data_IF_913175009784
#
_entry.id   IF_913175009784
#
_cell.length_a   1.000
_cell.length_b   1.000
_cell.length_c   1.000
_cell.angle_alpha   90.00
_cell.angle_beta   90.00
_cell.angle_gamma   90.00
#
_symmetry.space_group_name_H-M   'P 1'
#
loop_
_entity.id
_entity.type
_entity.pdbx_description
1 polymer ?
#
# COMPACT_ATOMS: atom_id res chain seq x y z
N UNK A 1 9.01 9.53 -19.06
CA UNK A 1 9.60 8.98 -17.67
C UNK A 1 8.50 7.70 -17.32
N UNK A 2 8.84 6.41 -17.00
CA UNK A 2 8.30 5.47 -16.60
C UNK A 2 9.09 4.89 -15.41
N UNK A 3 8.14 4.60 -14.95
CA UNK A 3 8.36 3.77 -13.65
C UNK A 3 7.13 2.94 -12.95
N UNK A 4 7.52 1.80 -12.27
CA UNK A 4 6.83 0.58 -12.19
C UNK A 4 6.02 1.25 -10.44
N UNK A 5 5.04 0.67 -10.62
CA UNK A 5 4.27 0.67 -9.18
C UNK A 5 3.74 -1.20 -8.97
N UNK A 6 4.54 -1.31 -7.74
CA UNK A 6 3.70 -2.98 -7.40
C UNK A 6 2.62 -2.31 -6.45
N UNK A 7 1.46 -3.22 -5.79
CA UNK A 7 0.81 -3.00 -4.58
C UNK A 7 0.67 -4.77 -3.83
N UNK A 8 1.22 -4.64 -2.80
CA UNK A 8 0.65 -6.41 -2.19
C UNK A 8 -0.20 -6.00 -0.72
N UNK A 9 -1.36 -6.68 -0.88
CA UNK A 9 -1.36 -7.35 0.67
C UNK A 9 -0.93 -8.45 1.33
N UNK A 10 0.08 -7.94 2.25
CA UNK A 10 0.68 -8.82 2.94
C UNK A 10 0.28 -10.04 3.41
N UNK A 11 -1.21 -9.99 3.81
CA UNK A 11 -1.96 -10.62 4.97
C UNK A 11 -1.39 -11.07 5.99
N UNK A 12 -0.77 -10.62 6.57
CA UNK A 12 0.32 -10.46 8.38
C UNK A 12 1.01 -11.77 7.91
N UNK A 13 0.65 -12.17 9.31
CA UNK A 13 1.45 -13.82 9.24
C UNK A 13 0.60 -14.65 9.38
N UNK A 14 -0.63 -14.04 8.66
CA UNK A 14 -1.34 -15.23 8.24
C UNK A 14 -0.91 -15.90 7.37
N UNK A 15 -1.71 -17.14 6.98
CA UNK A 15 -1.45 -17.99 5.58
C UNK A 15 -0.09 -18.29 5.73
N UNK A 16 0.65 -18.78 6.19
CA UNK A 16 1.85 -19.33 6.02
C UNK A 16 3.03 -18.57 5.50
N UNK A 17 3.36 -17.35 6.32
CA UNK A 17 4.27 -16.76 5.58
C UNK A 17 5.64 -17.27 5.57
N UNK A 18 6.29 -18.64 6.28
CA UNK A 18 7.32 -18.79 6.38
C UNK A 18 7.66 -19.32 4.99
N UNK A 19 6.88 -19.64 3.83
CA UNK A 19 6.53 -20.52 3.00
C UNK A 19 6.27 -19.52 1.50
N UNK A 20 5.22 -18.09 1.86
CA UNK A 20 4.76 -17.22 1.01
C UNK A 20 6.22 -16.60 0.74
N UNK A 21 6.66 -16.22 1.94
CA UNK A 21 8.03 -14.70 1.80
C UNK A 21 8.76 -15.14 0.61
N UNK A 22 9.08 -16.18 0.17
CA UNK A 22 9.71 -16.69 -1.29
C UNK A 22 9.44 -16.53 -2.29
N UNK A 23 7.98 -17.04 -2.50
CA UNK A 23 7.42 -16.59 -3.43
C UNK A 23 7.21 -15.46 -3.95
N UNK A 24 6.68 -14.35 -2.87
CA UNK A 24 6.73 -13.16 -2.70
C UNK A 24 7.93 -12.80 -3.24
N UNK A 25 9.12 -12.75 -2.49
CA UNK A 25 9.83 -12.62 -3.03
C UNK A 25 10.70 -12.77 -4.40
N UNK A 26 10.59 -14.09 -5.17
CA UNK A 26 10.32 -14.56 -6.57
C UNK A 26 9.95 -13.79 -7.41
N UNK A 27 8.32 -13.75 -7.22
CA UNK A 27 7.65 -12.29 -7.79
C UNK A 27 8.75 -10.96 -8.25
N UNK A 28 8.42 -10.80 -6.75
CA UNK A 28 9.72 -9.05 -6.63
C UNK A 28 10.21 -9.06 -7.78
N UNK A 29 11.53 -10.30 -7.50
CA UNK A 29 12.34 -10.31 -8.86
C UNK A 29 12.60 -10.27 -9.78
N UNK A 30 11.37 -10.93 -10.64
CA UNK A 30 10.45 -11.06 -11.88
C UNK A 30 10.12 -9.48 -12.21
N UNK A 31 8.89 -8.74 -11.29
CA UNK A 31 8.53 -7.79 -11.59
C UNK A 31 8.92 -6.51 -11.25
N UNK A 32 10.46 -6.62 -10.78
CA UNK A 32 11.01 -5.87 -10.27
C UNK A 32 10.65 -3.99 -9.93
N UNK A 33 9.40 -3.86 -9.75
CA UNK A 33 8.70 -2.54 -9.14
C UNK A 33 9.97 -1.61 -8.67
N UNK A 34 9.77 -0.41 -9.18
CA UNK A 34 10.43 0.89 -8.65
C UNK A 34 10.00 0.80 -6.92
N UNK A 35 8.66 1.41 -7.08
CA UNK A 35 7.91 0.93 -5.71
C UNK A 35 6.73 0.06 -5.32
N UNK A 36 6.97 -0.32 -4.02
CA UNK A 36 6.07 -1.64 -3.58
C UNK A 36 5.62 -0.52 -2.85
N UNK A 37 4.43 -1.22 -2.86
CA UNK A 37 3.02 -0.60 -1.74
C UNK A 37 2.63 -1.97 -1.15
N UNK A 38 2.62 -1.90 0.44
CA UNK A 38 2.31 -3.21 1.13
C UNK A 38 0.81 -3.00 1.92
N UNK A 39 0.05 -3.54 2.26
CA UNK A 39 -0.62 -3.53 3.22
C UNK A 39 -0.56 -4.59 4.13
N UNK A 40 -1.23 -4.90 5.63
CA UNK A 40 -1.04 -5.94 6.51
C UNK A 40 0.42 -6.43 6.87
N UNK A 41 1.28 -5.54 6.69
CA UNK A 41 2.54 -5.61 7.20
C UNK A 41 2.76 -6.13 8.83
N UNK A 42 3.08 -7.40 9.04
CA UNK A 42 3.18 -8.07 9.83
C UNK A 42 4.43 -7.22 11.02
N UNK A 43 4.23 -6.42 11.75
CA UNK A 43 5.35 -5.13 12.69
C UNK A 43 6.15 -7.04 13.92
N UNK A 44 5.34 -7.94 14.41
CA UNK A 44 6.40 -8.79 15.21
C UNK A 44 7.32 -9.51 14.86
N UNK A 45 6.79 -9.90 13.12
CA UNK A 45 7.77 -10.76 12.33
C UNK A 45 8.64 -9.90 11.59
N UNK A 46 8.56 -8.73 11.32
CA UNK A 46 9.10 -7.53 10.78
C UNK A 46 9.02 -7.74 9.24
N UNK A 47 7.98 -8.13 8.45
CA UNK A 47 8.15 -8.82 7.21
C UNK A 47 8.05 -7.67 6.35
N UNK A 48 7.97 -6.26 6.26
CA UNK A 48 8.35 -5.30 5.76
C UNK A 48 10.10 -4.92 5.59
N UNK A 49 10.88 -5.14 6.30
CA UNK A 49 12.15 -5.33 6.67
C UNK A 49 12.74 -6.58 6.29
N UNK A 50 12.00 -7.91 6.03
CA UNK A 50 12.45 -8.53 5.87
C UNK A 50 12.88 -8.73 4.28
N UNK A 51 11.39 -8.23 3.79
CA UNK A 51 11.86 -7.94 2.01
C UNK A 51 12.40 -7.08 1.52
N UNK A 52 13.04 -5.80 2.25
CA UNK A 52 13.72 -4.86 2.27
C UNK A 52 15.16 -5.25 1.85
N UNK A 53 15.46 -6.41 3.16
CA UNK A 53 16.86 -6.95 3.50
C UNK A 53 17.19 -8.21 2.08
N UNK A 54 16.31 -8.88 2.03
CA UNK A 54 16.19 -9.68 0.80
C UNK A 54 16.45 -9.72 -0.44
N UNK A 55 15.26 -8.12 -0.40
CA UNK A 55 15.48 -7.87 -2.13
C UNK A 55 16.64 -7.16 -2.47
N UNK A 56 17.55 -6.46 -1.59
CA UNK A 56 18.55 -6.07 -1.81
C UNK A 56 19.76 -6.94 -1.56
N UNK A 57 19.77 -8.27 -0.94
CA UNK A 57 20.80 -9.15 -0.68
C UNK A 57 20.99 -10.34 -1.68
N UNK A 58 19.40 -10.61 -2.34
CA UNK A 58 19.01 -11.67 -3.36
C UNK A 58 18.54 -11.39 -4.59
N UNK A 59 18.19 -10.12 -4.61
CA UNK A 59 17.65 -9.74 -6.20
C UNK A 59 18.33 -8.03 -6.66
N UNK A 60 19.68 -7.44 -5.64
CA UNK A 60 20.24 -6.68 -6.03
C UNK A 60 19.11 -5.06 -5.94
N UNK A 61 17.98 -5.31 -5.32
CA UNK A 61 16.81 -4.05 -5.40
C UNK A 61 17.40 -3.20 -4.20
N UNK A 62 17.59 -2.17 -3.80
CA UNK A 62 18.32 -1.53 -2.42
C UNK A 62 16.85 -0.56 -2.53
N UNK A 63 16.24 -1.53 -2.03
CA UNK A 63 14.49 -0.21 -1.78
C UNK A 63 14.92 0.36 0.11
N UNK A 64 14.76 1.37 0.20
CA UNK A 64 14.60 2.41 1.29
C UNK A 64 12.43 2.24 1.83
N UNK A 65 12.91 1.53 3.28
CA UNK A 65 11.15 1.48 3.70
C UNK A 65 11.04 2.28 4.86
N UNK A 66 9.78 2.82 4.45
CA UNK A 66 9.33 3.26 5.15
C UNK A 66 8.04 2.89 5.51
N UNK A 67 7.40 3.21 6.85
CA UNK A 67 6.26 2.09 7.31
C UNK A 67 5.05 2.80 8.30
N UNK A 68 3.94 2.53 8.54
CA UNK A 68 3.28 3.40 9.74
C UNK A 68 2.44 2.09 10.09
N UNK A 69 2.23 1.96 11.58
CA UNK A 69 1.51 0.92 12.53
C UNK A 69 0.03 1.62 12.52
N UNK A 70 -0.68 0.85 12.76
CA UNK A 70 -2.32 1.17 12.80
C UNK A 70 -2.49 2.01 14.00
N UNK A 71 -3.42 2.83 14.41
CA UNK A 71 -3.52 3.76 15.69
C UNK A 71 -4.45 3.36 16.74
N UNK A 72 -4.69 2.10 16.91
CA UNK A 72 -5.95 1.35 17.52
C UNK A 72 -5.14 0.05 18.49
N UNK A 73 -5.70 -1.13 18.89
CA UNK A 73 -4.90 -1.93 19.72
C UNK A 73 -4.33 -2.79 18.86
N UNK A 74 -4.30 -2.96 17.33
CA UNK A 74 -3.59 -3.59 16.44
C UNK A 74 -2.42 -3.06 15.90
N UNK A 75 -1.79 -1.57 17.05
CA UNK A 75 -0.63 -1.13 16.51
C UNK A 75 0.89 -1.87 16.48
N UNK A 76 1.17 -2.60 17.16
CA UNK A 76 2.32 -3.61 17.48
C UNK A 76 2.07 -4.78 16.66
N UNK A 77 0.72 -4.71 16.06
CA UNK A 77 0.30 -6.05 15.00
C UNK A 77 0.45 -6.28 13.85
N UNK A 78 0.23 -4.77 12.90
CA UNK A 78 0.45 -4.45 11.75
C UNK A 78 0.18 -2.73 11.04
N UNK A 79 0.71 -2.63 10.03
CA UNK A 79 1.14 -1.64 9.40
C UNK A 79 0.83 -1.58 7.44
N UNK A 80 1.03 -0.24 7.32
CA UNK A 80 1.01 -0.40 6.01
C UNK A 80 2.59 0.51 5.96
N UNK A 81 3.09 -0.01 4.55
CA UNK A 81 4.44 -0.08 4.02
C UNK A 81 4.73 0.48 2.69
N UNK A 82 5.77 1.08 2.67
CA UNK A 82 6.46 1.68 1.20
C UNK A 82 7.60 1.53 1.17
N UNK A 83 7.74 0.71 -0.26
CA UNK A 83 9.66 0.10 -0.70
C UNK A 83 9.82 0.91 -1.67
N UNK A 84 11.13 1.50 -1.57
CA UNK A 84 11.19 2.42 -2.95
C UNK A 84 12.80 2.36 -3.55
N UNK A 85 13.07 2.53 -4.21
CA UNK A 85 14.37 3.14 -5.10
C UNK A 85 15.07 4.37 -4.76
N UNK A 86 14.02 5.02 -4.96
CA UNK A 86 13.52 6.59 -5.58
C UNK A 86 14.28 7.27 -4.04
N UNK A 87 14.76 8.10 -4.02
CA UNK A 87 14.91 9.39 -2.50
C UNK A 87 14.10 9.67 -2.37
N UNK A 88 13.55 9.49 -0.65
CA UNK A 88 12.54 9.79 0.19
C UNK A 88 12.97 11.46 0.39
N UNK A 89 11.86 12.33 0.31
CA UNK A 89 12.18 13.87 0.92
C UNK A 89 11.01 14.39 1.89
N UNK A 90 10.17 13.46 1.89
CA UNK A 90 9.36 13.85 3.05
C UNK A 90 8.75 12.63 3.57
N UNK A 91 8.07 12.11 4.87
CA UNK A 91 7.57 10.80 5.14
C UNK A 91 6.20 11.36 6.13
N UNK A 92 4.47 11.08 5.72
CA UNK A 92 3.75 11.62 6.38
C UNK A 92 3.06 10.30 6.67
N UNK A 93 2.24 10.71 8.11
CA UNK A 93 1.68 9.24 8.37
C UNK A 93 -0.29 9.79 8.92
N UNK A 94 -0.93 9.53 7.74
CA UNK A 94 -2.59 9.78 7.78
C UNK A 94 -2.91 8.71 8.87
N UNK A 95 -4.30 9.24 9.59
CA UNK A 95 -4.85 8.50 10.23
C UNK A 95 -6.23 9.17 10.14
N UNK A 96 -7.24 8.08 9.62
CA UNK A 96 -8.41 8.22 8.98
C UNK A 96 -9.45 8.57 9.99
N UNK A 97 -8.80 8.79 11.87
CA UNK A 97 -9.66 8.95 12.84
C UNK A 97 -10.68 7.76 12.79
N UNK A 98 -10.80 6.52 12.52
CA UNK A 98 -12.04 5.57 12.25
C UNK A 98 -10.90 4.60 12.62
N UNK A 99 -11.86 3.29 12.87
CA UNK A 99 -11.39 2.09 12.71
C UNK A 99 -9.92 1.62 13.02
N UNK A 100 -9.06 3.23 13.22
CA UNK A 100 -7.70 2.81 13.70
C UNK A 100 -6.85 2.20 12.35
N UNK A 101 -7.89 2.83 10.92
CA UNK A 101 -7.30 2.90 9.81
C UNK A 101 -6.12 3.76 9.62
N UNK A 102 -5.19 3.75 8.68
CA UNK A 102 -4.40 4.79 7.88
C UNK A 102 -3.61 4.47 6.80
N UNK A 103 -3.32 5.48 6.05
CA UNK A 103 -2.40 5.62 5.19
C UNK A 103 -0.69 6.21 5.31
N UNK A 104 0.15 5.44 4.77
CA UNK A 104 1.14 5.57 4.97
C UNK A 104 2.18 6.63 3.87
N UNK A 105 2.65 7.53 3.78
CA UNK A 105 3.20 8.60 2.26
C UNK A 105 4.37 8.46 2.54
N UNK A 106 5.13 8.74 1.26
CA UNK A 106 6.52 9.19 1.18
C UNK A 106 6.17 10.14 -0.11
N UNK A 107 7.10 11.22 -0.24
CA UNK A 107 7.12 12.07 -0.99
C UNK A 107 8.76 11.89 -1.75
N UNK A 108 8.60 11.22 -3.11
CA UNK A 108 9.33 10.90 -3.47
C UNK A 108 10.37 11.77 -4.65
N UNK A 109 11.50 11.81 -4.76
CA UNK A 109 12.16 12.34 -5.97
C UNK A 109 12.19 11.20 -6.95
N UNK A 110 11.54 11.31 -8.10
CA UNK A 110 11.77 10.25 -9.37
C UNK A 110 12.24 11.48 -10.75
N UNK A 111 13.13 10.86 -11.33
CA UNK A 111 14.10 12.27 -12.08
C UNK A 111 13.99 13.61 -12.05
N UNK A 112 14.33 14.21 -11.26
CA UNK A 112 13.69 15.47 -10.66
C UNK A 112 12.40 15.67 -10.49
N UNK A 113 11.45 15.14 -10.70
CA UNK A 113 9.93 15.17 -10.33
C UNK A 113 9.37 14.95 -8.96
N UNK A 114 8.57 15.67 -8.36
CA UNK A 114 8.15 15.11 -7.06
C UNK A 114 7.01 14.39 -7.09
N UNK A 115 6.76 13.17 -6.38
CA UNK A 115 5.97 12.34 -6.44
C UNK A 115 5.70 11.93 -4.97
N UNK A 116 3.99 12.34 -4.77
CA UNK A 116 3.23 11.93 -3.46
C UNK A 116 3.19 10.00 -4.08
N UNK A 117 3.39 9.41 -2.88
CA UNK A 117 3.08 7.65 -3.15
C UNK A 117 2.44 7.73 -1.36
N UNK A 118 1.07 7.08 -1.73
CA UNK A 118 0.33 6.75 -0.83
C UNK A 118 -0.27 5.31 -0.39
N UNK A 119 0.54 4.94 0.16
CA UNK A 119 -0.54 3.35 0.56
C UNK A 119 -1.89 3.90 1.52
N UNK A 120 -2.91 3.34 1.03
CA UNK A 120 -3.95 2.96 1.93
C UNK A 120 -4.85 1.46 2.21
N UNK A 121 -5.30 0.99 3.13
CA UNK A 121 -6.05 0.12 3.61
C UNK A 121 -7.43 0.57 4.10
N UNK A 122 -8.05 0.57 2.65
CA UNK A 122 -9.94 1.02 3.54
C UNK A 122 -10.18 -0.25 4.48
N UNK A 123 -11.51 0.36 5.09
CA UNK A 123 -12.00 -0.54 6.20
C UNK A 123 -12.74 -1.88 5.56
N UNK A 124 -12.40 -2.83 5.74
CA UNK A 124 -13.43 -4.45 5.02
C UNK A 124 -14.76 -3.94 5.74
N UNK A 125 -15.87 -4.37 5.43
CA UNK A 125 -16.92 -4.39 4.76
C UNK A 125 -17.77 -5.59 4.25
N UNK A 126 -18.75 -6.36 4.72
CA UNK A 126 -19.33 -6.78 3.45
C UNK A 126 -20.97 -5.82 3.16
N UNK A 127 -20.70 -5.37 1.61
CA UNK A 127 -21.85 -4.52 1.53
C UNK A 127 -22.02 -2.79 1.64
N UNK A 128 -21.43 -2.79 3.26
CA UNK A 128 -21.41 -1.41 3.42
C UNK A 128 -20.39 -0.55 3.15
N UNK A 129 -20.42 0.58 2.13
CA UNK A 129 -19.38 1.39 1.74
C UNK A 129 -19.76 2.45 2.50
N UNK A 130 -20.42 3.05 3.42
CA UNK A 130 -20.23 4.31 3.88
C UNK A 130 -19.39 4.93 4.70
N UNK A 131 -18.64 3.94 5.67
CA UNK A 131 -16.85 4.56 5.87
C UNK A 131 -16.12 4.27 5.79
N UNK A 132 -16.07 3.40 4.12
CA UNK A 132 -14.70 3.79 3.22
C UNK A 132 -14.83 4.93 2.46
N UNK A 133 -16.11 5.42 1.83
CA UNK A 133 -16.41 6.73 1.40
C UNK A 133 -15.87 7.67 1.96
N UNK A 134 -16.48 7.50 3.61
CA UNK A 134 -15.85 8.65 4.13
C UNK A 134 -14.57 8.71 4.30
N UNK A 135 -13.85 7.56 4.60
CA UNK A 135 -12.22 7.81 4.48
C UNK A 135 -11.60 7.94 3.44
N UNK A 136 -12.12 7.79 2.16
CA UNK A 136 -11.79 8.14 0.45
C UNK A 136 -11.97 9.52 0.35
N UNK A 137 -13.38 9.93 1.20
CA UNK A 137 -13.02 11.83 1.34
C UNK A 137 -12.10 12.34 2.01
N UNK A 138 -11.83 11.65 3.25
CA UNK A 138 -10.61 12.33 4.14
C UNK A 138 -9.76 12.53 3.37
N UNK A 139 -9.29 11.11 2.99
CA UNK A 139 -8.04 11.18 1.97
C UNK A 139 -7.89 11.84 1.16
N UNK A 140 -9.20 12.03 0.05
CA UNK A 140 -8.86 13.24 -0.70
C UNK A 140 -8.86 14.38 0.04
N UNK A 141 -9.55 15.09 0.55
CA UNK A 141 -9.27 16.33 1.16
C UNK A 141 -7.98 16.71 2.07
N UNK A 142 -6.79 15.35 2.34
CA UNK A 142 -5.44 15.68 2.75
C UNK A 142 -4.85 15.53 1.28
N UNK A 143 -4.85 14.93 0.74
CA UNK A 143 -4.11 15.11 -0.93
C UNK A 143 -3.87 16.67 -1.18
N UNK A 144 -5.71 17.19 -1.45
CA UNK A 144 -5.48 18.38 -1.73
C UNK A 144 -4.81 19.34 -0.94
N UNK A 145 -5.05 18.96 0.56
CA UNK A 145 -4.25 20.10 1.47
C UNK A 145 -2.83 20.20 0.85
N UNK A 146 -2.14 18.88 0.47
CA UNK A 146 -0.77 18.95 0.21
C UNK A 146 0.01 18.91 -1.34
N UNK A 147 -1.08 19.35 -2.09
CA UNK A 147 -0.51 19.55 -3.79
C UNK A 147 0.10 20.74 -3.96
N UNK A 148 1.16 20.84 -3.98
CA UNK A 148 1.81 22.10 -4.66
C UNK A 148 1.79 21.85 -5.93
N UNK A 149 2.05 23.39 -6.82
CA UNK A 149 2.39 22.94 -8.22
C UNK A 149 3.33 21.88 -8.25
N UNK A 150 2.92 21.36 -9.60
CA UNK A 150 3.76 19.87 -10.45
C UNK A 150 4.29 19.21 -9.15
N UNK A 151 3.68 18.58 -8.12
CA UNK A 151 3.42 17.19 -7.65
C UNK A 151 2.68 16.41 -8.03
N UNK A 152 3.25 15.32 -8.55
CA UNK A 152 1.73 13.99 -8.62
C UNK A 152 1.76 13.21 -7.68
N UNK A 153 1.33 12.49 -8.15
CA UNK A 153 0.58 11.55 -6.69
C UNK A 153 -0.12 10.15 -7.19
N UNK A 154 0.16 8.82 -6.65
CA UNK A 154 -0.46 7.87 -6.89
C UNK A 154 -0.96 7.43 -5.36
N UNK A 155 -2.53 7.13 -5.15
CA UNK A 155 -2.51 6.04 -4.38
C UNK A 155 -2.97 4.51 -4.74
N UNK A 156 -2.26 4.06 -3.88
CA UNK A 156 -2.32 2.51 -4.32
C UNK A 156 -2.74 1.92 -2.68
N UNK A 157 -2.50 0.27 -2.67
CA UNK A 157 -3.30 -0.46 -1.49
C UNK A 157 -4.48 -0.98 -1.67
N UNK A 158 -5.04 -1.79 -0.46
CA UNK A 158 -6.39 -2.23 -0.46
C UNK A 158 -7.41 -1.57 -0.07
N UNK A 159 -8.13 -1.29 -1.13
CA UNK A 159 -9.49 -0.30 -1.19
C UNK A 159 -10.54 -0.84 -0.86
N UNK A 160 -10.61 -2.31 -0.33
CA UNK A 160 -11.62 -2.90 0.15
C UNK A 160 -13.03 -2.69 -0.57
N UNK A 161 -13.08 -2.23 -2.03
CA UNK A 161 -13.99 -1.37 -3.03
C UNK A 161 -14.13 -2.07 -4.25
N UNK A 162 -15.25 -2.35 -4.69
CA UNK A 162 -15.38 -2.70 -5.82
C UNK A 162 -15.63 -1.38 -6.65
N UNK A 163 -15.25 -1.44 -8.13
CA UNK A 163 -15.81 -0.14 -8.73
C UNK A 163 -17.00 0.18 -9.00
N UNK A 164 -17.84 -0.54 -8.62
CA UNK A 164 -18.96 -0.16 -8.92
C UNK A 164 -19.60 0.64 -7.33
N UNK A 165 -18.92 0.29 -6.21
CA UNK A 165 -19.20 1.33 -4.91
C UNK A 165 -18.78 2.45 -4.88
N UNK A 166 -19.32 3.31 -3.99
CA UNK A 166 -19.15 5.14 -4.17
C UNK A 166 -17.93 5.16 -4.00
N UNK A 167 -17.27 5.02 -2.79
CA UNK A 167 -15.58 4.88 -2.47
C UNK A 167 -14.44 4.66 -3.69
N UNK A 168 -14.50 3.52 -4.51
CA UNK A 168 -14.00 3.26 -5.58
C UNK A 168 -14.49 4.56 -6.88
N UNK A 169 -15.70 4.66 -7.15
CA UNK A 169 -16.17 5.94 -7.78
C UNK A 169 -15.42 7.45 -7.35
N UNK A 170 -15.99 7.41 -5.80
CA UNK A 170 -15.28 8.71 -6.12
C UNK A 170 -13.63 8.73 -6.40
N UNK A 171 -12.44 7.84 -5.93
CA UNK A 171 -11.56 8.00 -6.16
C UNK A 171 -11.28 8.21 -7.87
N UNK A 172 -12.24 7.11 -8.47
CA UNK A 172 -11.71 7.32 -10.46
C UNK A 172 -12.60 8.93 -10.35
N UNK A 173 -12.84 9.57 -10.51
CA UNK A 173 -13.03 11.12 -10.48
C UNK A 173 -12.33 11.82 -10.36
N UNK A 174 -10.96 11.50 -9.58
CA UNK A 174 -9.65 12.72 -8.99
C UNK A 174 -8.90 11.63 -9.89
N UNK A 175 -8.59 10.45 -9.70
CA UNK A 175 -7.30 9.46 -10.16
C UNK A 175 -7.79 8.63 -11.24
N UNK A 176 -6.92 8.08 -12.40
CA UNK A 176 -7.37 7.61 -13.04
C UNK A 176 -6.85 6.05 -12.84
N UNK A 177 -7.86 4.81 -12.56
CA UNK A 177 -7.51 3.30 -12.31
C UNK A 177 -6.36 3.15 -12.86
N UNK A 178 -5.65 2.35 -12.20
CA UNK A 178 -4.58 1.36 -13.52
C UNK A 178 -4.89 0.33 -12.87
N UNK A 179 -6.07 -0.75 -12.34
CA UNK A 179 -6.16 -2.21 -12.18
C UNK A 179 -7.72 -1.60 -11.86
N UNK A 180 -8.12 -2.34 -12.33
CA UNK A 180 -10.15 -2.99 -12.67
C UNK A 180 -10.64 -3.73 -11.91
N UNK A 181 -9.83 -4.62 -12.20
CA UNK A 181 -10.66 -6.37 -12.16
C UNK A 181 -9.91 -6.64 -10.74
N UNK A 182 -10.65 -7.10 -9.81
CA UNK A 182 -10.48 -7.69 -8.50
C UNK A 182 -9.32 -8.79 -8.28
N UNK A 183 -8.36 -8.34 -7.30
CA UNK A 183 -6.90 -8.87 -6.71
C UNK A 183 -7.25 -9.73 -6.18
N UNK A 184 -8.56 -10.20 -5.37
CA UNK A 184 -8.79 -11.26 -4.95
C UNK A 184 -8.28 -12.73 -5.04
N UNK A 185 -7.42 -13.26 -4.00
CA UNK A 185 -6.51 -15.05 -4.36
C UNK A 185 -8.35 -15.38 -4.16
N UNK A 186 -8.13 -16.82 -5.32
CA UNK A 186 -9.13 -17.59 -5.04
C UNK A 186 -8.06 -18.88 -3.76
N UNK A 187 -8.73 -18.76 -2.87
CA UNK A 187 -8.48 -20.00 -2.03
C UNK A 187 -7.45 -20.50 -1.97
N UNK A 188 -6.82 -21.74 -1.61
CA UNK A 188 -5.89 -22.85 -2.32
C UNK A 188 -7.03 -23.82 -1.94
N UNK A 189 -7.67 -24.05 -2.68
CA UNK A 189 -8.55 -25.35 -1.57
C UNK A 189 -7.80 -26.02 -1.33
N UNK A 190 -8.65 -26.01 0.59
CA UNK A 190 -7.59 -27.23 1.32
C UNK A 190 -7.67 -28.34 0.63
N UNK A 191 -6.66 -29.29 0.91
CA UNK A 191 -7.08 -30.90 0.77
C UNK A 191 -7.69 -31.37 2.11
N UNK A 192 -9.14 -31.62 1.95
CA UNK A 192 -10.05 -31.93 2.73
C UNK A 192 -9.26 -32.73 3.64
#
# INVERSE_FOLDING_TARGET
MTFRVATLNLEQDHKRWSERRTLILEQLGQIRPDILTLNEVCLPHQTGRWLQQNACDRLGLPYRLVQQSKTNHLATVEGEAILTRYPILETANFDYQTQGMVAQVARLEVENQLLDVYVTHLYRSRGEDTLRLYQVQQLLAWIESRQGDGVAAVVSGDFNATMEMPSAQLMAQRFRPSQLEPTAFTPLQGED
#
